data_IF_478586046598
#
_entry.id   IF_478586046598
#
_cell.length_a   1.000
_cell.length_b   1.000
_cell.length_c   1.000
_cell.angle_alpha   90.00
_cell.angle_beta   90.00
_cell.angle_gamma   90.00
#
_symmetry.space_group_name_H-M   'P 1'
#
loop_
_entity.id
_entity.type
_entity.pdbx_description
1 polymer ?
#
# COMPACT_ATOMS: atom_id res chain seq x y z
N UNK A 1 -15.02 16.32 -5.83
CA UNK A 1 -14.28 16.48 -4.49
C UNK A 1 -13.63 17.85 -4.85
N UNK A 2 -14.14 18.89 -3.66
CA UNK A 2 -12.69 20.17 -3.84
C UNK A 2 -12.07 19.26 -3.18
N UNK A 3 -10.55 20.06 -3.68
CA UNK A 3 -9.21 19.69 -2.87
C UNK A 3 -9.38 21.26 -1.55
N UNK A 4 -9.22 20.43 -0.90
CA UNK A 4 -9.13 21.68 0.44
C UNK A 4 -7.82 22.27 -0.04
N UNK A 5 -8.23 23.61 -0.66
CA UNK A 5 -7.37 24.85 -0.95
C UNK A 5 -7.57 25.66 0.22
N UNK A 6 -5.91 25.87 0.84
CA UNK A 6 -5.18 26.77 1.83
C UNK A 6 -5.45 28.04 1.53
N UNK A 7 -6.43 28.89 2.00
CA UNK A 7 -6.59 29.93 1.34
C UNK A 7 -5.54 31.25 1.95
N UNK A 8 -4.69 31.13 1.85
CA UNK A 8 -3.71 32.15 2.57
C UNK A 8 -4.02 33.68 2.63
N UNK A 9 -4.87 34.41 1.87
CA UNK A 9 -5.37 35.75 1.72
C UNK A 9 -6.73 35.77 2.55
N UNK A 10 -7.85 34.60 3.22
CA UNK A 10 -8.69 34.54 4.02
C UNK A 10 -7.88 34.44 5.47
N UNK A 11 -6.84 33.39 5.16
CA UNK A 11 -6.14 32.95 6.53
C UNK A 11 -5.42 34.84 7.08
N UNK A 12 -4.30 35.40 6.44
CA UNK A 12 -4.11 36.62 6.70
C UNK A 12 -5.22 37.68 7.58
N UNK A 13 -6.31 37.85 6.48
CA UNK A 13 -7.58 38.60 6.65
C UNK A 13 -7.86 38.50 8.19
N UNK A 14 -7.97 37.04 8.81
CA UNK A 14 -8.40 36.69 9.97
C UNK A 14 -7.41 36.70 11.21
N UNK A 15 -5.91 36.78 10.55
CA UNK A 15 -5.61 36.72 11.71
C UNK A 15 -5.41 38.09 11.98
N UNK A 16 -5.80 39.53 10.90
CA UNK A 16 -5.67 40.60 11.82
C UNK A 16 -6.66 40.88 12.16
N UNK A 17 -7.74 40.29 11.52
CA UNK A 17 -9.04 40.94 12.56
C UNK A 17 -9.12 40.67 14.02
N UNK A 18 -8.46 39.23 13.98
CA UNK A 18 -7.85 38.96 15.83
C UNK A 18 -7.06 39.63 16.58
N UNK A 19 -6.19 40.73 15.65
CA UNK A 19 -5.43 42.09 16.50
C UNK A 19 -3.84 41.36 15.83
N UNK A 20 -3.60 40.32 15.72
CA UNK A 20 -2.25 40.52 14.72
C UNK A 20 -1.76 41.51 13.65
N UNK A 21 -0.36 42.18 14.17
CA UNK A 21 -0.42 42.69 12.30
C UNK A 21 0.07 42.29 11.62
N UNK A 22 0.32 42.95 10.35
CA UNK A 22 0.09 42.83 8.85
C UNK A 22 1.74 41.54 8.55
N UNK A 23 2.81 42.27 9.42
CA UNK A 23 3.91 40.95 9.27
C UNK A 23 4.13 39.87 10.22
N UNK A 24 3.41 39.91 10.68
CA UNK A 24 2.90 38.81 11.78
C UNK A 24 2.20 37.33 11.13
N UNK A 25 1.00 38.42 10.65
CA UNK A 25 -0.14 37.43 10.14
C UNK A 25 0.36 36.51 8.77
N UNK A 26 1.29 37.32 7.72
CA UNK A 26 1.98 36.53 6.87
C UNK A 26 2.92 35.99 6.98
N UNK A 27 3.67 36.37 7.98
CA UNK A 27 4.71 35.20 8.71
C UNK A 27 4.06 33.80 9.50
N UNK A 28 3.08 33.82 9.80
CA UNK A 28 2.28 32.46 10.40
C UNK A 28 1.56 32.04 9.48
N UNK A 29 1.23 32.40 8.20
CA UNK A 29 0.71 31.86 6.98
C UNK A 29 1.29 31.36 6.31
N UNK A 30 2.75 32.19 5.84
CA UNK A 30 3.77 31.54 5.23
C UNK A 30 4.25 30.29 5.80
N UNK A 31 4.56 29.93 7.17
CA UNK A 31 5.03 28.71 8.06
C UNK A 31 4.14 28.00 7.84
N UNK A 32 2.68 28.15 8.07
CA UNK A 32 1.75 27.12 7.96
C UNK A 32 1.26 26.76 6.17
N UNK A 33 1.50 27.42 5.56
CA UNK A 33 1.41 27.04 4.31
C UNK A 33 2.52 25.89 3.71
N UNK A 34 3.76 26.36 4.17
CA UNK A 34 5.23 25.61 4.07
C UNK A 34 4.35 24.54 4.44
N UNK A 35 4.43 24.44 5.90
CA UNK A 35 4.11 22.64 6.79
C UNK A 35 3.07 22.38 5.95
N UNK A 36 1.70 22.73 5.63
CA UNK A 36 0.86 22.06 4.65
C UNK A 36 1.17 21.69 3.37
N UNK A 37 2.36 22.39 2.74
CA UNK A 37 2.53 21.63 1.28
C UNK A 37 2.73 20.57 0.91
N UNK A 38 4.21 20.27 2.10
CA UNK A 38 4.11 18.88 1.67
C UNK A 38 3.22 17.67 2.61
N UNK A 39 2.04 18.33 3.26
CA UNK A 39 1.19 17.24 3.54
C UNK A 39 0.46 16.35 2.49
N UNK A 40 1.10 15.76 1.84
CA UNK A 40 0.93 14.35 1.21
C UNK A 40 -0.83 14.99 0.40
N UNK A 41 -0.56 15.22 -0.52
CA UNK A 41 -1.90 16.10 -1.20
C UNK A 41 -2.70 14.47 -1.38
N UNK A 42 -4.10 13.76 -0.85
CA UNK A 42 -4.93 13.04 -1.36
C UNK A 42 -4.69 11.90 -2.14
N UNK A 43 -4.23 12.52 -3.19
CA UNK A 43 -3.97 11.88 -4.29
C UNK A 43 -2.70 11.11 -4.37
N UNK A 44 -1.41 11.47 -3.90
CA UNK A 44 -0.67 11.02 -3.57
C UNK A 44 -0.70 9.57 -2.61
N UNK A 45 -1.41 10.13 -1.50
CA UNK A 45 -1.42 9.12 -0.55
C UNK A 45 -2.43 8.22 -1.13
N UNK A 46 -3.70 8.01 -2.48
CA UNK A 46 -4.11 7.50 -2.75
C UNK A 46 -3.74 6.67 -3.71
N UNK A 47 -2.84 6.96 -4.37
CA UNK A 47 -1.93 5.97 -5.06
C UNK A 47 -0.89 5.20 -4.67
N UNK A 48 -0.13 5.61 -3.43
CA UNK A 48 0.82 4.97 -2.72
C UNK A 48 0.13 3.54 -2.21
N UNK A 49 -0.67 3.94 -1.25
CA UNK A 49 -1.98 2.60 -0.70
C UNK A 49 -2.44 1.85 -2.25
N UNK A 50 -2.46 2.33 -3.31
CA UNK A 50 -2.97 1.74 -4.63
C UNK A 50 -2.25 0.71 -5.00
N UNK A 51 -0.71 1.53 -5.31
CA UNK A 51 0.19 0.78 -5.06
C UNK A 51 1.03 -0.42 -3.92
N UNK A 52 0.53 -0.21 -2.69
CA UNK A 52 0.23 -0.76 -1.61
C UNK A 52 -0.13 -2.41 -1.52
N UNK A 53 -1.62 -1.77 -2.11
CA UNK A 53 -2.58 -3.05 -2.22
C UNK A 53 -2.41 -4.18 -3.21
N UNK A 54 -1.76 -3.11 -4.52
CA UNK A 54 -1.25 -4.00 -5.57
C UNK A 54 -0.28 -4.95 -5.53
N UNK A 55 0.81 -4.31 -4.69
CA UNK A 55 1.79 -6.01 -4.31
C UNK A 55 1.33 -6.76 -3.31
N UNK A 56 0.52 -6.38 -2.35
CA UNK A 56 -0.20 -7.58 -1.28
C UNK A 56 -0.76 -8.42 -2.09
N UNK A 57 -1.20 -8.14 -3.51
CA UNK A 57 -2.34 -9.08 -3.96
C UNK A 57 -1.52 -9.96 -4.97
N UNK A 58 -0.12 -8.90 -5.12
CA UNK A 58 0.80 -9.51 -6.49
C UNK A 58 1.25 -10.89 -5.20
N UNK A 59 2.05 -10.36 -4.05
CA UNK A 59 2.35 -11.79 -3.20
C UNK A 59 1.52 -12.84 -2.62
N UNK A 60 0.76 -12.31 -2.53
CA UNK A 60 -0.72 -13.45 -1.82
C UNK A 60 -0.73 -14.10 -3.52
N UNK A 61 -0.85 -13.71 -4.83
CA UNK A 61 -1.01 -14.45 -5.52
C UNK A 61 0.37 -15.55 -5.76
N UNK A 62 1.21 -15.12 -5.59
CA UNK A 62 2.83 -16.17 -5.85
C UNK A 62 2.57 -16.83 -4.73
N UNK A 63 2.19 -16.34 -3.08
CA UNK A 63 2.25 -17.33 -2.44
C UNK A 63 1.54 -18.56 -2.44
N UNK A 64 0.19 -18.16 -3.17
CA UNK A 64 -0.83 -19.36 -3.48
C UNK A 64 -0.03 -20.15 -4.48
N UNK A 65 0.27 -19.63 -5.96
CA UNK A 65 0.75 -20.52 -6.77
C UNK A 65 2.20 -21.46 -6.39
N UNK A 66 3.00 -20.87 -5.18
CA UNK A 66 3.89 -21.79 -4.86
C UNK A 66 3.49 -22.59 -3.80
N UNK A 67 2.41 -22.69 -3.04
CA UNK A 67 1.52 -23.58 -2.67
C UNK A 67 1.19 -24.83 -3.08
N UNK A 68 0.02 -24.47 -3.96
CA UNK A 68 -0.15 -25.56 -5.09
C UNK A 68 0.64 -26.25 -5.57
N UNK A 69 1.74 -25.56 -6.11
CA UNK A 69 3.44 -26.04 -6.79
C UNK A 69 3.72 -27.18 -5.82
N UNK A 70 3.77 -26.38 -4.26
CA UNK A 70 4.53 -27.88 -3.22
C UNK A 70 3.39 -28.77 -2.99
N UNK A 71 2.21 -28.33 -3.01
CA UNK A 71 1.17 -29.29 -3.17
C UNK A 71 1.36 -30.73 -4.47
N UNK A 72 1.51 -29.72 -5.30
CA UNK A 72 1.16 -30.93 -6.99
C UNK A 72 2.51 -31.55 -6.99
N UNK A 73 3.76 -31.14 -6.14
CA UNK A 73 4.97 -32.03 -5.91
C UNK A 73 5.06 -33.03 -5.19
N UNK A 74 4.24 -33.03 -3.56
CA UNK A 74 4.30 -33.78 -2.60
C UNK A 74 3.34 -34.95 -3.31
N UNK A 75 2.15 -34.71 -3.96
CA UNK A 75 1.49 -35.73 -4.35
C UNK A 75 1.80 -36.34 -5.26
N UNK A 76 2.12 -35.97 -6.32
CA UNK A 76 3.41 -36.99 -7.55
C UNK A 76 4.41 -37.71 -7.13
N UNK A 77 5.25 -37.14 -5.77
CA UNK A 77 6.09 -37.89 -5.01
C UNK A 77 5.46 -38.81 -4.62
N UNK A 78 3.91 -38.99 -3.66
CA UNK A 78 3.45 -39.59 -3.01
C UNK A 78 2.73 -40.99 -3.77
N UNK A 79 2.17 -40.90 -4.83
CA UNK A 79 1.56 -41.29 -6.26
C UNK A 79 3.13 -42.41 -6.73
N UNK A 80 4.09 -41.49 -7.04
CA UNK A 80 5.36 -42.45 -7.34
C UNK A 80 5.78 -43.39 -6.53
N UNK A 81 5.99 -42.91 -5.18
CA UNK A 81 6.07 -43.92 -4.42
C UNK A 81 5.45 -45.53 -3.67
N UNK A 82 4.11 -45.03 -3.91
CA UNK A 82 2.89 -46.24 -3.85
C UNK A 82 2.97 -47.05 -5.31
N UNK A 83 3.06 -46.26 -6.45
CA UNK A 83 2.81 -47.61 -7.40
C UNK A 83 4.28 -48.48 -7.56
N UNK A 84 5.34 -47.47 -7.34
CA UNK A 84 6.71 -48.15 -7.10
C UNK A 84 6.37 -49.38 -6.02
N UNK A 85 6.12 -49.32 -4.99
CA UNK A 85 5.63 -50.21 -4.31
C UNK A 85 4.47 -51.82 -4.66
N UNK A 86 3.44 -51.03 -5.29
CA UNK A 86 2.89 -51.95 -6.33
C UNK A 86 3.34 -53.01 -7.02
N UNK A 87 4.19 -52.15 -8.28
CA UNK A 87 4.77 -52.87 -8.71
C UNK A 87 5.93 -53.81 -8.57
N UNK A 88 7.14 -53.18 -7.51
CA UNK A 88 7.80 -54.32 -6.89
C UNK A 88 7.31 -55.15 -6.48
N UNK A 89 5.78 -55.39 -5.71
CA UNK A 89 5.31 -56.82 -5.28
C UNK A 89 4.25 -57.69 -6.26
N UNK A 90 4.45 -56.89 -7.49
CA UNK A 90 4.23 -58.10 -8.41
C UNK A 90 5.29 -58.33 -9.65
N UNK A 91 6.53 -58.21 -8.96
CA UNK A 91 7.45 -58.54 -9.80
C UNK A 91 8.14 -59.80 -8.83
N UNK A 92 8.09 -59.41 -7.80
CA UNK A 92 8.54 -60.37 -6.88
C UNK A 92 7.49 -61.99 -6.12
N UNK A 93 6.57 -61.50 -6.57
CA UNK A 93 5.17 -62.16 -6.21
C UNK A 93 4.75 -63.78 -7.17
#
# INVERSE_FOLDING_TARGET
>A
MTTPTFDTHAAVRDLRSAGIEEPGAESIVEVVSAATSPLVTRDVLTTELGAVDAGLRADMSRLRADMYRALWIQGAGIVAVIGGIIGVSEVIG
#
